data_IF_083624303250
#
_entry.id   IF_083624303250
#
_cell.length_a   1.000
_cell.length_b   1.000
_cell.length_c   1.000
_cell.angle_alpha   90.00
_cell.angle_beta   90.00
_cell.angle_gamma   90.00
#
_symmetry.space_group_name_H-M   'P 1'
#
loop_
_entity.id
_entity.type
_entity.pdbx_description
1 polymer ?
#
# COMPACT_ATOMS: atom_id res chain seq x y z
N UNK A 1 1.46 -17.40 -9.84
CA UNK A 1 2.50 -17.64 -10.73
C UNK A 1 3.65 -16.71 -10.30
N UNK A 2 4.50 -17.66 -10.39
CA UNK A 2 5.96 -16.87 -9.85
C UNK A 2 6.11 -15.77 -10.69
N UNK A 3 7.08 -14.70 -10.47
CA UNK A 3 7.73 -13.49 -10.93
C UNK A 3 8.84 -14.15 -11.81
N UNK A 4 8.15 -13.46 -13.16
CA UNK A 4 10.07 -13.98 -14.03
C UNK A 4 10.77 -13.19 -13.95
N UNK A 5 12.36 -13.66 -14.31
CA UNK A 5 13.11 -13.03 -14.23
C UNK A 5 13.69 -11.51 -14.52
N UNK A 6 12.72 -11.29 -15.41
CA UNK A 6 12.58 -10.09 -16.25
C UNK A 6 11.53 -8.58 -14.55
N UNK A 7 10.64 -9.33 -14.81
CA UNK A 7 9.99 -8.38 -13.43
C UNK A 7 10.73 -8.22 -12.07
N UNK A 8 12.04 -8.97 -12.13
CA UNK A 8 12.47 -9.10 -10.66
C UNK A 8 13.83 -8.22 -10.58
N UNK A 9 14.49 -8.43 -12.13
CA UNK A 9 15.50 -7.15 -12.40
C UNK A 9 14.80 -5.73 -12.71
N UNK A 10 13.21 -5.48 -12.98
CA UNK A 10 12.99 -4.71 -13.05
C UNK A 10 12.87 -3.74 -11.71
N UNK A 11 12.29 -4.71 -10.59
CA UNK A 11 11.83 -3.99 -9.20
C UNK A 11 13.31 -3.47 -9.19
N UNK A 12 14.56 -4.39 -9.15
CA UNK A 12 15.91 -3.94 -8.36
C UNK A 12 16.14 -2.85 -9.07
N UNK A 13 16.05 -2.71 -10.18
CA UNK A 13 16.53 -1.49 -10.96
C UNK A 13 15.30 -0.17 -10.12
N UNK A 14 14.56 -0.55 -10.41
CA UNK A 14 14.04 0.43 -9.49
C UNK A 14 13.52 0.64 -7.61
N UNK A 15 15.00 0.52 -7.35
CA UNK A 15 15.41 0.69 -5.77
C UNK A 15 14.57 -0.19 -5.26
N UNK A 16 13.83 -1.33 -5.19
CA UNK A 16 13.60 -2.32 -3.79
C UNK A 16 14.41 -3.18 -3.36
N UNK A 17 14.62 -3.66 -2.21
CA UNK A 17 15.37 -4.14 -1.35
C UNK A 17 15.35 -5.79 -2.43
N UNK A 18 16.79 -6.31 -2.17
CA UNK A 18 16.75 -7.27 -3.02
C UNK A 18 16.18 -8.96 -1.77
N UNK A 19 16.05 -8.45 -0.64
CA UNK A 19 15.19 -9.22 0.19
C UNK A 19 13.68 -9.22 -0.21
N UNK A 20 13.40 -8.19 -0.40
CA UNK A 20 12.18 -8.10 -1.26
C UNK A 20 11.33 -8.77 -2.31
N UNK A 21 12.88 -8.53 -3.12
CA UNK A 21 12.68 -9.55 -4.46
C UNK A 21 12.75 -10.89 -4.57
N UNK A 22 13.72 -11.11 -3.96
CA UNK A 22 14.19 -12.50 -4.02
C UNK A 22 13.71 -13.64 -2.61
N UNK A 23 13.15 -13.23 -1.29
CA UNK A 23 13.07 -13.45 -0.56
C UNK A 23 11.91 -14.07 -0.40
N UNK A 24 12.08 -15.54 0.12
CA UNK A 24 10.83 -16.65 0.75
C UNK A 24 9.81 -16.14 0.09
N UNK A 25 8.61 -16.52 0.15
CA UNK A 25 7.09 -16.21 -0.14
C UNK A 25 7.35 -14.71 -0.56
N UNK A 26 7.92 -14.04 -1.44
CA UNK A 26 7.87 -12.92 -1.63
C UNK A 26 6.22 -12.84 -3.28
N UNK A 27 6.61 -13.81 -3.72
CA UNK A 27 5.51 -13.79 -5.09
C UNK A 27 4.43 -12.98 -5.39
N UNK A 28 3.44 -12.67 -3.72
CA UNK A 28 2.27 -11.87 -3.75
C UNK A 28 2.99 -10.71 -4.04
N UNK A 29 4.46 -10.25 -3.63
CA UNK A 29 4.65 -8.50 -3.56
C UNK A 29 4.58 -8.26 -5.64
N UNK A 30 4.60 -9.15 -6.55
CA UNK A 30 4.36 -9.49 -8.05
C UNK A 30 2.53 -9.12 -7.91
N UNK A 31 1.80 -9.85 -7.11
CA UNK A 31 0.63 -9.61 -7.05
C UNK A 31 -0.35 -8.28 -6.82
N UNK A 32 -1.22 -7.72 -7.86
CA UNK A 32 -2.42 -6.95 -7.30
C UNK A 32 -2.61 -7.42 -6.18
N UNK A 33 -3.47 -6.91 -4.82
CA UNK A 33 -3.39 -5.14 -4.94
C UNK A 33 -1.71 -4.67 -4.45
N UNK A 34 -0.58 -5.35 -4.19
CA UNK A 34 0.61 -5.04 -3.84
C UNK A 34 1.51 -5.41 -4.29
N UNK A 35 1.26 -4.99 -6.40
CA UNK A 35 2.11 -5.25 -7.08
C UNK A 35 3.78 -4.04 -6.22
N UNK A 36 4.82 -4.16 -6.61
CA UNK A 36 6.15 -3.87 -6.47
C UNK A 36 5.77 -2.55 -7.22
N UNK A 37 5.72 -0.96 -7.08
CA UNK A 37 5.44 -0.13 -8.24
C UNK A 37 6.94 -0.04 -9.18
N UNK A 38 6.54 0.13 -10.04
CA UNK A 38 7.19 1.18 -10.84
C UNK A 38 7.42 2.52 -10.87
N UNK A 39 8.96 2.84 -11.09
CA UNK A 39 9.19 4.58 -10.19
C UNK A 39 8.62 5.01 -12.03
N UNK A 40 7.49 5.25 -12.56
CA UNK A 40 7.47 5.61 -13.48
C UNK A 40 7.45 7.33 -13.77
N UNK A 41 7.93 7.94 -14.36
CA UNK A 41 8.78 8.84 -14.52
C UNK A 41 7.23 10.16 -14.57
N UNK A 42 6.35 9.48 -15.27
CA UNK A 42 4.57 9.82 -15.64
C UNK A 42 3.99 9.69 -14.50
N UNK A 43 4.08 8.95 -13.19
CA UNK A 43 3.54 9.15 -12.10
C UNK A 43 3.13 10.71 -11.35
N UNK A 44 2.38 11.10 -11.84
CA UNK A 44 1.64 12.34 -11.23
C UNK A 44 1.33 12.54 -9.96
N UNK A 45 2.38 12.62 -8.66
CA UNK A 45 1.57 12.30 -7.00
C UNK A 45 0.71 14.06 -6.87
N UNK A 46 -0.75 13.85 -6.72
CA UNK A 46 -1.50 14.29 -6.38
C UNK A 46 -1.52 14.77 -5.12
N UNK A 47 -1.55 13.51 -4.29
CA UNK A 47 -1.81 13.60 -2.91
C UNK A 47 -0.50 12.38 -2.12
N UNK A 48 0.33 13.38 -0.94
CA UNK A 48 1.47 12.93 -0.46
C UNK A 48 0.70 12.51 0.99
N UNK A 49 0.90 11.14 1.74
CA UNK A 49 0.65 10.63 2.92
C UNK A 49 1.93 10.09 3.41
N UNK A 50 1.70 10.07 4.52
CA UNK A 50 2.91 9.32 5.33
C UNK A 50 2.19 8.82 7.07
N UNK A 51 2.08 7.59 8.10
CA UNK A 51 2.43 7.56 8.90
C UNK A 51 2.73 8.22 9.96
N UNK A 52 2.08 8.28 10.83
CA UNK A 52 2.69 9.60 12.01
C UNK A 52 4.40 9.53 12.07
N UNK A 53 4.69 7.82 12.45
CA UNK A 53 6.07 7.73 12.65
C UNK A 53 6.90 8.01 11.23
N UNK A 54 6.39 8.51 9.92
CA UNK A 54 7.33 8.96 8.75
C UNK A 54 8.13 7.94 8.11
N UNK A 55 7.66 6.79 9.00
CA UNK A 55 8.68 5.29 8.03
C UNK A 55 7.65 4.69 6.70
N UNK A 56 6.44 5.01 6.76
CA UNK A 56 5.68 4.77 5.95
C UNK A 56 4.95 5.65 5.04
N UNK A 57 5.52 6.47 3.74
CA UNK A 57 5.29 7.11 2.98
C UNK A 57 4.35 6.57 1.51
N UNK A 58 4.04 7.19 1.08
CA UNK A 58 2.55 6.65 0.34
C UNK A 58 2.30 8.15 -0.85
N UNK A 59 2.00 7.75 -2.23
CA UNK A 59 1.60 9.50 -2.97
C UNK A 59 0.27 8.39 -3.76
N UNK A 60 -0.31 9.24 -4.07
CA UNK A 60 -1.73 8.81 -4.28
C UNK A 60 -2.05 10.15 -5.96
N UNK A 61 -2.19 9.29 -7.62
CA UNK A 61 -2.55 10.18 -8.27
C UNK A 61 -3.76 10.39 -8.90
N UNK A 62 -4.89 10.14 -8.23
CA UNK A 62 -6.13 10.00 -8.48
C UNK A 62 -6.67 11.50 -7.64
N UNK A 63 -7.40 11.63 -8.55
CA UNK A 63 -8.07 13.43 -7.92
C UNK A 63 -9.67 12.80 -7.39
N UNK A 64 -10.22 11.60 -7.82
CA UNK A 64 -11.15 11.47 -6.87
C UNK A 64 -11.28 10.07 -6.15
N UNK A 65 -11.74 9.63 -5.21
CA UNK A 65 -11.42 8.58 -4.55
C UNK A 65 -12.47 7.40 -5.59
N UNK A 66 -11.82 5.96 -5.52
CA UNK A 66 -12.51 4.83 -6.19
C UNK A 66 -13.85 4.59 -5.81
N UNK A 67 -13.69 4.08 -4.30
CA UNK A 67 -14.85 4.06 -3.29
C UNK A 67 -14.48 4.55 -2.35
N UNK A 68 -16.04 5.33 -1.47
CA UNK A 68 -15.66 5.42 0.39
C UNK A 68 -16.17 3.81 0.57
N UNK A 69 -15.70 3.18 1.50
CA UNK A 69 -16.72 1.76 2.14
C UNK A 69 -17.12 3.49 3.46
N UNK A 70 -18.40 2.39 3.95
CA UNK A 70 -19.03 3.10 5.24
C UNK A 70 -19.38 1.62 5.85
N UNK A 71 -18.75 1.28 6.91
CA UNK A 71 -18.87 0.19 7.90
C UNK A 71 -18.64 0.10 9.11
N UNK A 72 -19.59 -0.17 10.07
CA UNK A 72 -20.04 -0.49 11.55
C UNK A 72 -19.28 -1.19 12.43
N UNK A 73 -18.47 -2.07 12.06
CA UNK A 73 -18.20 -3.21 12.83
C UNK A 73 -16.40 -2.69 13.26
N UNK A 74 -16.34 -2.94 14.36
CA UNK A 74 -15.15 -2.57 15.50
C UNK A 74 -13.73 -2.37 14.50
N UNK A 75 -13.65 -3.81 13.96
CA UNK A 75 -12.00 -4.12 13.06
C UNK A 75 -12.05 -2.61 12.02
N UNK A 76 -13.36 -2.65 11.31
CA UNK A 76 -13.38 -1.10 10.42
C UNK A 76 -13.02 -0.09 11.32
N UNK A 77 -13.56 0.44 12.21
CA UNK A 77 -13.59 1.21 13.40
C UNK A 77 -11.95 1.73 13.64
N UNK A 78 -11.40 0.36 13.80
CA UNK A 78 -10.22 0.75 14.38
C UNK A 78 -8.94 0.82 12.92
N UNK A 79 -9.55 -0.08 11.72
CA UNK A 79 -8.45 -0.14 10.79
C UNK A 79 -8.30 1.40 10.23
N UNK A 80 -9.97 2.23 9.80
CA UNK A 80 -9.95 3.27 9.24
C UNK A 80 -9.70 4.42 10.48
N UNK A 81 -9.15 4.34 11.53
CA UNK A 81 -9.00 5.47 12.49
C UNK A 81 -10.53 6.08 12.48
N UNK A 82 -11.49 4.94 12.49
CA UNK A 82 -12.98 5.76 12.77
C UNK A 82 -13.26 6.52 14.80
N UNK A 83 -12.49 6.84 15.59
CA UNK A 83 -12.37 7.34 16.92
C UNK A 83 -13.64 6.36 17.44
N UNK A 84 -13.29 5.23 18.04
CA UNK A 84 -14.93 4.48 19.01
C UNK A 84 -15.07 5.68 19.94
N UNK A 85 -15.79 6.58 19.87
CA UNK A 85 -16.35 7.58 20.98
C UNK A 85 -16.29 6.07 22.46
N UNK A 86 -15.47 6.23 23.55
CA UNK A 86 -15.71 5.18 24.23
C UNK A 86 -17.63 5.09 25.01
N UNK A 87 -18.32 3.88 24.38
CA UNK A 87 -19.28 3.77 24.83
C UNK A 87 -19.42 3.68 26.39
N UNK A 88 -20.00 4.47 27.29
CA UNK A 88 -19.93 4.23 28.68
C UNK A 88 -20.80 3.66 28.87
N UNK A 89 -20.94 2.24 29.11
CA UNK A 89 -21.68 1.63 29.62
C UNK A 89 -22.50 1.67 30.97
N UNK A 90 -23.36 2.17 30.52
CA UNK A 90 -24.95 2.43 31.70
C UNK A 90 -24.58 1.04 32.69
#
# INVERSE_FOLDING_TARGET
MSPTQTEKDDAKSNGHSNEDVNGEHNEWKFRAPYKVHDNDPNFKALYEGSCHCGKVQYQLSREKPLSAKFCHCSTCQVLHGMFAFPQTQN
#
